data_IF_211056640510
#
_entry.id   IF_211056640510
#
_cell.length_a   1.000
_cell.length_b   1.000
_cell.length_c   1.000
_cell.angle_alpha   90.00
_cell.angle_beta   90.00
_cell.angle_gamma   90.00
#
_symmetry.space_group_name_H-M   'P 1'
#
loop_
_entity.id
_entity.type
_entity.pdbx_description
1 polymer ?
#
# COMPACT_ATOMS: atom_id res chain seq x y z
N UNK A 1 4.45 -19.33 8.15
CA UNK A 1 4.13 -20.13 6.30
C UNK A 1 3.89 -18.98 5.80
N UNK A 2 3.80 -19.09 4.40
CA UNK A 2 3.06 -18.10 3.84
C UNK A 2 1.81 -18.64 3.57
N UNK A 3 0.64 -18.55 3.30
CA UNK A 3 -0.15 -18.69 2.71
C UNK A 3 -0.35 -18.87 1.28
N UNK A 4 -0.83 -20.24 0.45
CA UNK A 4 -1.22 -20.71 -0.66
C UNK A 4 -2.23 -19.14 -1.23
N UNK A 5 -1.84 -19.38 -2.65
CA UNK A 5 -3.23 -18.22 -3.65
C UNK A 5 -4.66 -19.05 -2.97
N UNK A 6 -5.25 -20.35 -2.68
CA UNK A 6 -6.64 -20.70 -2.98
C UNK A 6 -6.67 -19.95 -1.29
N UNK A 7 -6.06 -19.90 -0.19
CA UNK A 7 -6.20 -19.47 1.00
C UNK A 7 -6.28 -17.83 1.11
N UNK A 8 -5.35 -17.06 0.27
CA UNK A 8 -5.44 -15.65 0.05
C UNK A 8 -7.02 -15.51 -0.20
N UNK A 9 -7.20 -16.11 -1.77
CA UNK A 9 -8.49 -15.76 -1.87
C UNK A 9 -9.64 -16.03 -0.82
N UNK A 10 -10.19 -17.17 -0.08
CA UNK A 10 -10.83 -17.74 0.74
C UNK A 10 -10.47 -16.57 1.79
N UNK A 11 -9.43 -15.57 2.08
CA UNK A 11 -9.26 -14.56 3.63
C UNK A 11 -9.50 -13.33 2.74
N UNK A 12 -10.10 -13.39 1.43
CA UNK A 12 -10.67 -12.12 1.21
C UNK A 12 -12.42 -11.84 1.79
N UNK A 13 -12.81 -13.07 2.23
CA UNK A 13 -13.99 -13.41 2.84
C UNK A 13 -14.01 -13.05 3.70
N UNK A 14 -12.99 -12.77 4.57
CA UNK A 14 -12.55 -12.73 6.35
C UNK A 14 -13.63 -11.18 6.92
N UNK A 15 -14.16 -11.05 8.16
CA UNK A 15 -14.81 -9.91 8.38
C UNK A 15 -13.58 -8.97 9.32
N UNK A 16 -12.74 -9.08 9.06
CA UNK A 16 -11.22 -8.46 9.39
C UNK A 16 -10.90 -7.71 8.32
N UNK A 17 -10.88 -6.65 8.32
CA UNK A 17 -10.67 -5.62 7.27
C UNK A 17 -8.75 -5.85 6.98
N UNK A 18 -8.38 -5.97 8.28
CA UNK A 18 -6.39 -6.25 8.39
C UNK A 18 -5.96 -7.45 7.75
N UNK A 19 -6.80 -8.62 7.78
CA UNK A 19 -6.92 -10.27 6.81
C UNK A 19 -6.70 -9.91 5.55
N UNK A 20 -8.02 -9.00 5.07
CA UNK A 20 -8.58 -8.79 3.63
C UNK A 20 -7.54 -7.88 3.18
N UNK A 21 -6.95 -7.00 4.01
CA UNK A 21 -5.74 -6.21 3.39
C UNK A 21 -4.46 -7.01 3.25
N UNK A 22 -3.93 -7.69 3.94
CA UNK A 22 -2.88 -8.69 4.04
C UNK A 22 -3.10 -9.59 2.91
N UNK A 23 -4.18 -10.44 2.80
CA UNK A 23 -4.47 -11.45 1.57
C UNK A 23 -4.69 -10.83 0.14
N UNK A 24 -5.02 -9.36 0.17
CA UNK A 24 -5.49 -8.67 -1.18
C UNK A 24 -3.44 -8.44 -1.30
N UNK A 25 -2.67 -7.75 -0.83
CA UNK A 25 -1.09 -7.96 -0.78
C UNK A 25 -0.83 -8.80 -1.02
N UNK A 26 -0.97 -10.36 -0.66
CA UNK A 26 -0.23 -11.25 -1.13
C UNK A 26 -0.70 -11.65 -2.38
N UNK A 27 -2.49 -11.73 -2.65
CA UNK A 27 -2.49 -11.86 -3.65
C UNK A 27 -1.63 -11.47 -5.37
N UNK A 28 -0.93 -9.97 -4.69
CA UNK A 28 -0.82 -9.02 -5.95
C UNK A 28 0.37 -9.44 -5.33
N UNK A 29 1.46 -10.03 -4.65
CA UNK A 29 2.67 -10.21 -4.56
C UNK A 29 3.28 -11.26 -4.94
N UNK A 30 2.13 -12.57 -5.47
CA UNK A 30 2.00 -13.58 -6.13
C UNK A 30 1.78 -13.44 -7.01
N UNK A 31 1.20 -12.32 -7.74
CA UNK A 31 1.02 -12.33 -8.88
C UNK A 31 -0.20 -13.15 -9.51
N UNK A 32 -1.26 -13.69 -8.48
CA UNK A 32 -2.05 -14.23 -8.48
C UNK A 32 -3.02 -13.49 -9.72
N UNK A 33 -3.09 -14.05 -11.20
CA UNK A 33 -3.76 -12.95 -11.76
C UNK A 33 -5.57 -14.04 -12.30
N UNK A 34 -5.49 -15.00 -11.64
CA UNK A 34 -6.75 -15.87 -11.45
C UNK A 34 -7.39 -15.42 -10.19
N UNK A 35 -7.26 -14.23 -9.49
CA UNK A 35 -7.81 -13.93 -8.42
C UNK A 35 -8.22 -12.12 -9.14
N UNK A 36 -8.10 -11.87 -10.05
CA UNK A 36 -8.54 -10.49 -10.16
C UNK A 36 -10.14 -10.44 -10.32
N UNK A 37 -10.83 -11.84 -10.63
CA UNK A 37 -12.65 -11.52 -10.64
C UNK A 37 -12.78 -11.24 -9.16
N UNK A 38 -12.10 -12.22 -8.65
CA UNK A 38 -12.80 -12.27 -6.80
C UNK A 38 -12.36 -11.04 -6.08
N UNK A 39 -11.36 -10.32 -6.52
CA UNK A 39 -10.55 -9.20 -6.11
C UNK A 39 -11.76 -8.09 -6.55
N UNK A 40 -11.90 -7.46 -7.62
CA UNK A 40 -12.64 -6.80 -8.24
C UNK A 40 -14.15 -7.21 -7.64
N UNK A 41 -14.52 -8.07 -7.37
CA UNK A 41 -15.92 -8.58 -6.69
C UNK A 41 -16.42 -8.05 -5.43
N UNK A 42 -15.29 -7.99 -4.75
CA UNK A 42 -14.87 -8.12 -3.17
C UNK A 42 -14.61 -6.39 -2.91
N UNK A 43 -14.05 -5.51 -4.18
CA UNK A 43 -14.11 -4.58 -3.72
C UNK A 43 -15.08 -3.40 -3.56
N UNK A 44 -16.20 -3.72 -4.12
CA UNK A 44 -17.62 -3.08 -4.19
C UNK A 44 -18.51 -2.74 -2.26
N UNK A 45 -17.39 -3.67 -1.54
CA UNK A 45 -17.55 -3.43 0.24
C UNK A 45 -16.72 -3.18 0.63
N UNK A 46 -15.39 -2.45 -0.13
CA UNK A 46 -14.47 -1.77 0.12
C UNK A 46 -14.10 -0.54 0.65
N UNK A 47 -14.00 -0.01 1.56
CA UNK A 47 -14.13 1.63 2.15
C UNK A 47 -12.33 2.19 2.28
N UNK A 48 -11.78 3.20 2.11
CA UNK A 48 -10.84 4.03 2.49
C UNK A 48 -9.66 3.32 2.03
N UNK A 49 -8.76 2.80 3.33
CA UNK A 49 -7.75 2.31 2.70
C UNK A 49 -7.78 1.21 2.19
N UNK A 50 -8.26 0.09 2.52
CA UNK A 50 -8.46 -0.63 1.89
C UNK A 50 -9.45 -0.92 0.55
N UNK A 51 -9.97 -0.35 -0.08
CA UNK A 51 -10.21 0.23 -1.27
C UNK A 51 -9.31 0.39 -2.06
N UNK A 52 -7.88 1.63 -1.78
CA UNK A 52 -6.73 1.86 -2.47
C UNK A 52 -5.96 0.37 -2.63
N UNK A 53 -6.05 -0.51 -1.49
CA UNK A 53 -4.89 -1.87 -1.60
C UNK A 53 -5.96 -2.56 -2.42
N UNK A 54 -6.91 -2.43 -2.73
CA UNK A 54 -7.60 -3.56 -4.01
C UNK A 54 -7.40 -2.62 -5.43
N UNK A 55 -7.32 -1.65 -5.32
CA UNK A 55 -6.77 -0.67 -6.72
C UNK A 55 -5.58 -1.09 -7.04
N UNK A 56 -4.51 -0.96 -5.79
CA UNK A 56 -3.06 -1.17 -6.49
C UNK A 56 -3.04 -2.42 -6.63
N UNK A 57 -2.98 -3.37 -6.30
CA UNK A 57 -3.20 -4.67 -6.13
C UNK A 57 -3.94 -5.54 -7.63
N UNK A 58 -5.09 -4.82 -8.03
CA UNK A 58 -5.70 -4.67 -9.51
C UNK A 58 -4.83 -4.06 -10.77
N UNK A 59 -4.03 -3.17 -10.25
CA UNK A 59 -3.44 -2.13 -11.43
C UNK A 59 -2.17 -3.09 -11.53
N UNK A 60 -1.29 -3.30 -10.37
CA UNK A 60 -0.18 -4.86 -10.67
C UNK A 60 -0.46 -6.24 -11.58
N UNK A 61 -2.16 -6.19 -11.29
CA UNK A 61 -2.58 -7.61 -11.50
C UNK A 61 -2.55 -7.56 -13.38
N UNK A 62 -3.05 -6.74 -13.39
CA UNK A 62 -3.91 -6.47 -14.99
C UNK A 62 -3.28 -5.64 -15.88
N UNK A 63 -2.32 -4.59 -15.12
CA UNK A 63 -1.73 -3.32 -15.89
C UNK A 63 -2.61 -2.38 -16.63
N UNK A 64 -3.82 -2.18 -16.00
CA UNK A 64 -5.18 -1.25 -15.98
C UNK A 64 -5.07 -0.02 -14.71
N UNK A 65 -4.55 1.15 -15.51
CA UNK A 65 -4.85 2.45 -14.44
C UNK A 65 -6.03 2.68 -14.38
N UNK A 66 -6.56 2.21 -14.02
CA UNK A 66 -8.88 2.48 -13.27
C UNK A 66 -8.43 3.32 -12.11
N UNK A 67 -9.51 4.27 -12.06
CA UNK A 67 -9.64 4.75 -10.21
C UNK A 67 -10.46 4.07 -9.72
N UNK A 68 -9.95 4.22 -8.31
CA UNK A 68 -10.73 3.37 -7.07
C UNK A 68 -12.24 3.32 -7.15
N UNK A 69 -13.35 3.33 -7.84
CA UNK A 69 -14.32 2.84 -8.18
C UNK A 69 -14.36 1.38 -8.96
N UNK A 70 -15.37 0.75 -7.96
CA UNK A 70 -15.32 -0.91 -7.97
C UNK A 70 -16.59 -0.89 -9.24
N UNK A 71 -17.40 0.01 -9.82
CA UNK A 71 -18.08 -0.21 -11.13
C UNK A 71 -16.91 -0.26 -12.37
N UNK A 72 -16.11 0.97 -12.30
CA UNK A 72 -15.54 0.96 -13.69
C UNK A 72 -14.56 -0.42 -13.52
N UNK A 73 -14.13 -0.86 -12.40
CA UNK A 73 -13.12 -2.32 -12.58
C UNK A 73 -14.34 -2.95 -13.22
N UNK A 74 -15.55 -3.56 -12.86
CA UNK A 74 -16.77 -4.38 -12.88
C UNK A 74 -17.22 -3.96 -14.54
N UNK A 75 -17.23 -3.14 -15.11
CA UNK A 75 -17.19 -2.77 -16.44
C UNK A 75 -16.54 -2.75 -17.32
N UNK A 76 -15.14 -2.90 -17.04
CA UNK A 76 -13.87 -3.42 -17.52
C UNK A 76 -13.87 -4.77 -17.83
N UNK A 77 -13.63 -5.51 -16.42
CA UNK A 77 -13.39 -6.90 -16.62
C UNK A 77 -14.82 -7.54 -16.78
N UNK A 78 -15.86 -7.26 -17.07
CA UNK A 78 -16.90 -8.04 -17.81
C UNK A 78 -16.32 -7.67 -19.55
N UNK A 79 -16.54 -6.95 -19.75
CA UNK A 79 -15.70 -6.61 -21.74
C UNK A 79 -14.80 -7.49 -21.64
N UNK A 80 -13.67 -7.14 -20.52
CA UNK A 80 -12.15 -7.78 -21.10
C UNK A 80 -12.01 -9.40 -20.75
N UNK A 81 -12.91 -10.02 -19.97
CA UNK A 81 -12.60 -11.20 -19.20
C UNK A 81 -12.15 -12.51 -20.12
N UNK A 82 -12.86 -12.71 -20.92
CA UNK A 82 -12.48 -13.71 -21.47
C UNK A 82 -11.47 -13.72 -22.77
N UNK A 83 -11.07 -12.59 -23.18
CA UNK A 83 -9.73 -12.32 -23.85
C UNK A 83 -8.59 -11.57 -23.08
N UNK A 84 -8.76 -11.57 -21.81
CA UNK A 84 -7.65 -10.84 -21.18
C UNK A 84 -6.39 -11.68 -20.69
N UNK A 85 -4.89 -11.25 -20.98
CA UNK A 85 -4.33 -12.22 -20.53
C UNK A 85 -3.14 -11.65 -19.71
N UNK A 86 -3.11 -11.79 -18.28
CA UNK A 86 -2.48 -11.61 -17.54
C UNK A 86 -0.59 -10.55 -18.25
N UNK A 87 -0.68 -9.14 -18.04
CA UNK A 87 0.65 -8.87 -18.48
C UNK A 87 2.03 -9.73 -18.43
N UNK A 88 2.42 -9.89 -19.16
CA UNK A 88 4.39 -10.53 -18.92
C UNK A 88 4.86 -9.63 -17.86
N UNK A 89 5.37 -10.61 -17.19
CA UNK A 89 6.06 -10.49 -15.84
C UNK A 89 6.93 -8.77 -16.91
N UNK A 90 6.65 -8.21 -15.96
CA UNK A 90 8.27 -7.35 -16.19
C UNK A 90 9.83 -8.10 -15.74
N UNK A 91 10.37 -8.20 -16.60
CA UNK A 91 11.80 -8.95 -16.40
C UNK A 91 12.03 -7.66 -15.17
N UNK A 92 12.53 -7.90 -13.98
CA UNK A 92 13.18 -7.68 -12.98
C UNK A 92 13.30 -6.01 -12.84
N UNK A 93 12.86 -5.39 -13.22
CA UNK A 93 12.66 -3.65 -12.42
C UNK A 93 12.87 -3.75 -10.82
N UNK A 94 12.56 -4.10 -10.09
CA UNK A 94 12.97 -4.30 -8.84
C UNK A 94 14.33 -3.71 -8.51
N UNK A 95 15.42 -4.31 -9.34
CA UNK A 95 16.42 -3.69 -9.16
C UNK A 95 17.25 -2.87 -10.02
N UNK A 96 16.84 -2.27 -11.32
CA UNK A 96 17.28 -0.99 -11.74
C UNK A 96 16.08 -0.07 -11.41
N UNK A 97 14.76 0.33 -11.16
CA UNK A 97 14.57 1.32 -10.73
C UNK A 97 14.77 1.76 -9.28
N UNK A 98 15.82 1.06 -7.96
CA UNK A 98 16.20 1.57 -7.13
C UNK A 98 17.75 2.60 -7.55
N UNK A 99 18.06 2.56 -8.88
CA UNK A 99 19.14 2.95 -9.47
C UNK A 99 18.86 4.33 -10.42
N UNK A 100 17.77 4.12 -10.73
CA UNK A 100 17.16 5.63 -11.71
C UNK A 100 16.59 6.51 -11.41
N UNK A 101 15.95 6.29 -10.22
CA UNK A 101 15.08 7.29 -9.48
C UNK A 101 15.99 8.27 -9.06
N UNK A 102 15.93 9.58 -8.93
CA UNK A 102 16.64 10.94 -8.61
C UNK A 102 16.67 10.30 -6.62
N UNK A 103 18.30 10.50 -6.44
CA UNK A 103 18.01 10.30 -4.53
C UNK A 103 17.21 11.14 -4.03
N UNK A 104 16.16 11.72 -4.51
CA UNK A 104 15.55 12.30 -3.55
C UNK A 104 13.88 12.05 -3.35
N UNK A 105 13.67 10.56 -3.88
CA UNK A 105 12.53 9.97 -3.36
C UNK A 105 12.60 8.88 -2.77
N UNK A 106 13.38 8.91 -1.42
CA UNK A 106 13.35 7.67 -0.88
C UNK A 106 12.49 7.90 -0.22
N UNK A 107 10.99 7.41 -0.13
CA UNK A 107 9.66 7.09 0.58
C UNK A 107 10.43 7.17 2.35
N UNK A 108 10.03 8.30 3.16
CA UNK A 108 10.20 7.53 3.97
C UNK A 108 9.22 7.31 5.07
N UNK A 109 9.41 7.24 6.13
CA UNK A 109 8.29 6.01 6.64
C UNK A 109 6.73 6.97 6.57
N UNK A 110 6.81 7.78 6.57
CA UNK A 110 5.37 8.09 6.25
C UNK A 110 5.14 8.23 4.79
N UNK A 111 5.38 7.95 3.59
CA UNK A 111 5.42 8.00 2.55
C UNK A 111 4.91 9.46 1.73
N UNK A 112 4.34 9.83 0.46
CA UNK A 112 4.41 10.34 -0.01
C UNK A 112 3.03 11.10 0.56
N UNK A 113 3.01 12.44 1.23
CA UNK A 113 2.18 13.34 1.81
C UNK A 113 1.26 14.37 1.26
N UNK A 114 0.12 13.81 0.35
CA UNK A 114 -0.13 15.18 -0.82
C UNK A 114 -1.95 16.06 0.04
N UNK A 115 -1.98 15.97 0.76
CA UNK A 115 -2.67 16.22 2.10
C UNK A 115 -2.34 17.87 2.61
N UNK A 116 -3.36 19.03 2.70
CA UNK A 116 -3.08 20.05 2.94
C UNK A 116 -3.22 20.37 4.43
N UNK A 117 -3.86 19.05 4.85
CA UNK A 117 -3.73 19.13 6.59
C UNK A 117 -3.85 17.79 7.10
N UNK A 118 -2.78 17.93 8.04
CA UNK A 118 -1.56 16.56 8.36
C UNK A 118 -1.29 16.12 9.99
N UNK A 119 -2.01 15.33 10.42
CA UNK A 119 -1.83 14.97 11.61
C UNK A 119 -0.95 14.10 11.89
N UNK A 120 0.27 13.99 12.38
CA UNK A 120 1.42 13.34 12.89
C UNK A 120 0.86 12.80 14.31
N UNK A 121 0.45 11.27 14.25
CA UNK A 121 0.81 10.45 15.57
C UNK A 121 1.95 9.59 15.82
N UNK A 122 2.39 10.38 17.02
CA UNK A 122 3.96 10.08 17.46
C UNK A 122 3.58 8.86 18.67
N UNK A 123 3.93 7.73 18.87
CA UNK A 123 4.20 7.03 20.08
C UNK A 123 5.01 7.26 20.64
N UNK A 124 4.93 7.54 21.56
CA UNK A 124 6.36 7.83 22.80
C UNK A 124 6.09 6.79 24.27
N UNK A 125 5.52 5.97 24.03
CA UNK A 125 5.85 5.05 25.22
C UNK A 125 6.81 4.30 25.39
N UNK A 126 6.98 3.99 26.63
CA UNK A 126 8.25 3.02 27.18
C UNK A 126 9.32 1.87 26.25
N UNK A 127 8.11 1.40 25.43
CA UNK A 127 8.59 0.30 24.58
C UNK A 127 9.32 0.91 23.29
N UNK A 128 9.23 2.57 23.15
CA UNK A 128 10.03 3.44 21.83
C UNK A 128 11.18 3.55 22.16
N UNK A 129 11.70 2.87 23.45
CA UNK A 129 12.87 3.07 24.03
C UNK A 129 14.08 1.97 23.58
N UNK A 130 13.10 1.16 22.72
CA UNK A 130 14.10 0.17 22.50
C UNK A 130 14.92 -0.43 21.67
N UNK A 131 16.12 -0.40 21.33
CA UNK A 131 16.91 -0.45 20.03
C UNK A 131 16.70 -1.09 18.60
N UNK A 132 16.76 -0.65 17.85
CA UNK A 132 16.57 -1.28 16.57
C UNK A 132 17.55 -1.62 15.70
N UNK A 133 17.45 -2.54 14.56
CA UNK A 133 18.27 -3.46 13.94
C UNK A 133 18.95 -2.43 12.77
N UNK A 134 18.99 -1.24 13.09
CA UNK A 134 19.43 -0.47 11.81
C UNK A 134 20.48 1.00 12.96
N UNK A 135 20.56 0.56 14.04
CA UNK A 135 21.20 1.41 15.29
C UNK A 135 20.08 2.69 15.72
N UNK A 136 20.64 3.13 16.58
CA UNK A 136 19.56 4.20 17.44
C UNK A 136 18.18 3.71 18.63
N UNK A 137 17.52 4.19 19.16
CA UNK A 137 16.22 3.70 19.52
C UNK A 137 15.14 3.91 18.62
N UNK A 138 14.01 3.17 18.72
CA UNK A 138 12.50 3.32 17.55
C UNK A 138 12.41 5.22 18.14
N UNK A 139 12.51 5.45 19.14
CA UNK A 139 12.19 7.33 19.13
C UNK A 139 12.77 7.95 18.39
N UNK A 140 14.20 8.00 18.30
CA UNK A 140 15.10 8.70 17.66
C UNK A 140 14.61 8.31 16.14
N UNK A 141 14.70 6.64 16.08
CA UNK A 141 14.33 7.06 14.00
C UNK A 141 12.96 7.58 14.02
N UNK A 142 12.21 7.26 14.85
CA UNK A 142 10.82 7.57 14.54
C UNK A 142 10.96 9.49 14.15
N UNK A 143 11.97 9.75 15.17
CA UNK A 143 12.15 11.68 15.73
C UNK A 143 12.59 12.08 14.15
N UNK A 144 14.12 11.43 13.69
CA UNK A 144 14.22 11.53 12.51
C UNK A 144 13.39 11.64 11.44
N UNK A 145 12.54 10.51 10.90
CA UNK A 145 11.54 9.88 9.66
C UNK A 145 10.25 11.57 10.12
N UNK A 146 10.40 11.89 11.48
CA UNK A 146 9.50 13.21 11.48
C UNK A 146 9.93 14.22 10.76
N UNK A 147 11.18 14.69 11.09
CA UNK A 147 11.45 16.25 11.01
C UNK A 147 12.12 16.09 9.43
N UNK A 148 12.15 14.79 9.01
CA UNK A 148 12.43 14.66 7.54
C UNK A 148 11.04 14.61 6.53
N UNK A 149 9.96 14.20 7.31
CA UNK A 149 8.55 14.39 6.70
C UNK A 149 8.22 16.02 6.51
N UNK A 150 8.70 16.79 8.21
CA UNK A 150 8.25 17.59 8.11
C UNK A 150 8.96 18.75 6.77
N UNK A 151 10.47 18.84 6.64
CA UNK A 151 11.26 19.31 5.79
C UNK A 151 11.23 19.10 4.50
N UNK A 152 10.88 18.31 3.96
CA UNK A 152 11.16 17.60 2.45
C UNK A 152 9.89 16.88 2.27
N UNK A 153 8.92 16.79 2.97
CA UNK A 153 7.46 15.96 2.59
C UNK A 153 6.57 16.55 2.58
N UNK A 154 6.70 18.00 3.47
CA UNK A 154 4.95 18.39 3.15
C UNK A 154 5.34 19.62 2.26
N UNK A 155 3.98 20.10 1.54
CA UNK A 155 3.94 21.48 0.53
C UNK A 155 4.12 22.38 1.79
N UNK A 156 5.00 23.52 1.76
CA UNK A 156 4.90 24.58 1.94
C UNK A 156 3.39 25.61 1.92
N UNK A 157 2.39 24.91 1.72
CA UNK A 157 1.28 25.54 2.31
C UNK A 157 0.39 24.55 3.34
N UNK A 158 0.60 23.73 3.64
CA UNK A 158 0.23 22.80 4.26
C UNK A 158 0.51 22.94 6.00
N UNK A 159 -1.02 22.38 6.67
CA UNK A 159 -1.14 22.62 8.12
C UNK A 159 -0.67 21.34 8.68
N UNK A 160 0.16 20.91 9.64
CA UNK A 160 0.31 20.06 10.55
C UNK A 160 0.18 20.08 11.71
N UNK A 161 -0.28 18.88 12.66
CA UNK A 161 0.14 19.03 14.08
C UNK A 161 0.93 17.34 14.54
N UNK A 162 1.05 17.64 15.13
CA UNK A 162 1.82 16.58 15.53
C UNK A 162 1.44 16.25 17.19
N UNK A 163 1.00 14.75 17.63
CA UNK A 163 0.63 14.42 18.63
C UNK A 163 0.87 13.28 19.08
N UNK A 164 1.86 13.38 20.29
CA UNK A 164 2.31 12.53 20.99
C UNK A 164 1.32 11.45 22.03
N UNK A 165 1.75 10.62 22.07
CA UNK A 165 1.10 9.19 23.11
C UNK A 165 1.60 8.45 23.75
N UNK A 166 1.10 7.84 24.82
CA UNK A 166 1.91 6.62 25.01
C UNK A 166 0.77 5.93 26.26
#
# INVERSE_FOLDING_TARGET
>A
QSLSRPELVLSLKDRSWLVVSEAVRGLRDHRAAESVGALIARMSDARGRLLEDFREALIALTGQALPPEADQWQIWWRENQQDWKPPAPKADESKDEQKSLPTAVRQGLYGEIVSERVIFLVDVSGSMLAETSVGGSRIEVARSELRRALESGLDPKSRFSVVAFS
#
